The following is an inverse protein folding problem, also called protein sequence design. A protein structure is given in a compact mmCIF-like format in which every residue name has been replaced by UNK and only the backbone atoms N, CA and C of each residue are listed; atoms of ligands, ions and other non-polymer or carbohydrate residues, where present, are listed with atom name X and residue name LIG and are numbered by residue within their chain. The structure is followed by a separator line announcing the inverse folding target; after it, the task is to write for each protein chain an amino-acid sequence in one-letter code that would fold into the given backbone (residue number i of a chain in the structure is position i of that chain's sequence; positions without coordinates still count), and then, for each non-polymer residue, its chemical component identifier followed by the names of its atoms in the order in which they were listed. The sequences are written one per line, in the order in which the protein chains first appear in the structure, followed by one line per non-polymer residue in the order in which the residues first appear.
data_IF_424588597132
#
_entry.id   IF_424588597132
#
_cell.length_a   1.000
_cell.length_b   1.000
_cell.length_c   1.000
_cell.angle_alpha   90.00
_cell.angle_beta   90.00
_cell.angle_gamma   90.00
#
_symmetry.space_group_name_H-M   'P 1'
#
loop_
_entity.id
_entity.type
_entity.pdbx_description
1 polymer ?
#
# COMPACT_ATOMS: atom_id res chain seq x y z
N UNK A 1 -30.05 14.13 36.76
CA UNK A 1 -28.38 14.45 36.93
C UNK A 1 -27.57 12.95 37.72
N UNK A 2 -27.31 12.12 36.48
CA UNK A 2 -26.18 10.72 36.67
C UNK A 2 -24.98 10.71 35.85
N UNK A 3 -23.66 10.72 35.95
CA UNK A 3 -22.77 10.46 35.42
C UNK A 3 -21.84 10.57 36.34
N UNK A 4 -21.38 9.09 36.72
CA UNK A 4 -20.35 8.81 37.37
C UNK A 4 -18.53 9.02 36.41
N UNK A 5 -17.64 9.77 37.19
CA UNK A 5 -16.62 9.98 36.45
C UNK A 5 -15.87 8.59 36.23
N UNK A 6 -15.79 7.96 34.98
CA UNK A 6 -14.74 6.65 34.46
C UNK A 6 -13.74 7.80 34.71
N UNK A 7 -12.78 7.22 35.35
CA UNK A 7 -10.91 7.26 35.69
C UNK A 7 -10.69 6.84 34.19
N UNK A 8 -9.79 7.28 33.21
CA UNK A 8 -9.28 7.01 32.42
C UNK A 8 -7.53 6.42 33.07
N UNK A 9 -7.33 4.91 33.29
CA UNK A 9 -6.09 4.59 33.50
C UNK A 9 -5.37 4.54 32.29
N UNK A 10 -3.87 5.42 32.02
CA UNK A 10 -3.30 5.39 30.86
C UNK A 10 -2.12 3.93 30.87
N UNK A 11 -2.18 3.47 29.94
CA UNK A 11 -1.52 2.22 29.45
C UNK A 11 0.06 2.61 29.58
N UNK A 12 0.53 2.34 30.43
CA UNK A 12 1.72 2.26 31.37
C UNK A 12 3.08 1.31 30.72
N UNK A 13 3.77 1.39 29.42
CA UNK A 13 4.70 0.27 29.14
C UNK A 13 5.81 0.35 30.06
N UNK A 14 5.65 -1.33 30.85
CA UNK A 14 6.77 -1.87 31.34
C UNK A 14 7.42 -1.80 30.69
N UNK A 15 9.27 -1.46 31.13
CA UNK A 15 10.03 -1.59 30.20
C UNK A 15 10.96 -2.62 31.39
N UNK A 16 11.00 -4.10 30.77
CA UNK A 16 11.85 -5.40 31.60
C UNK A 16 13.03 -4.98 31.42
N UNK A 17 13.66 -5.06 32.05
CA UNK A 17 15.63 -4.88 32.45
C UNK A 17 15.51 -6.38 32.59
N UNK A 18 16.51 -6.48 31.26
CA UNK A 18 17.59 -7.90 31.61
C UNK A 18 18.69 -7.92 33.06
N UNK A 19 18.59 -9.20 32.98
CA UNK A 19 19.45 -9.85 33.33
C UNK A 19 20.70 -10.46 32.65
N UNK A 20 21.85 -10.18 33.15
CA UNK A 20 22.86 -11.01 32.15
C UNK A 20 23.10 -12.47 33.40
N UNK A 21 23.01 -13.67 32.40
CA UNK A 21 24.43 -14.67 32.68
C UNK A 21 23.94 -15.84 31.75
N UNK A 22 25.45 -16.12 30.83
CA UNK A 22 25.73 -16.96 29.71
C UNK A 22 26.54 -18.07 30.96
N UNK A 23 26.17 -19.83 29.93
CA UNK A 23 27.35 -19.92 29.26
C UNK A 23 26.77 -21.05 28.36
N UNK A 24 28.06 -20.98 27.63
CA UNK A 24 28.60 -22.20 26.57
C UNK A 24 27.85 -23.78 25.83
N UNK A 25 28.01 -23.20 24.71
CA UNK A 25 27.56 -24.28 23.36
C UNK A 25 28.13 -25.73 23.35
N UNK A 26 27.62 -26.77 22.57
CA UNK A 26 26.71 -27.26 22.01
C UNK A 26 26.77 -29.19 21.42
N UNK A 27 26.28 -29.78 20.69
CA UNK A 27 24.64 -29.40 19.59
C UNK A 27 24.14 -31.13 19.67
N UNK A 28 22.82 -30.72 19.25
CA UNK A 28 22.05 -31.90 18.45
C UNK A 28 20.97 -31.53 17.25
N UNK A 29 21.01 -32.15 16.44
CA UNK A 29 19.47 -32.02 15.49
C UNK A 29 18.47 -32.83 15.74
N UNK A 30 17.16 -32.47 15.76
CA UNK A 30 15.83 -33.40 15.16
C UNK A 30 14.87 -33.03 15.61
N UNK A 31 14.65 -32.96 13.99
CA UNK A 31 12.79 -32.62 13.64
C UNK A 31 11.72 -32.08 14.11
N UNK A 32 10.83 -32.39 13.37
CA UNK A 32 9.50 -31.32 13.23
C UNK A 32 8.68 -32.61 14.08
N UNK A 33 7.34 -31.91 14.93
CA UNK A 33 6.05 -32.18 14.26
C UNK A 33 5.04 -32.22 15.53
N UNK A 34 4.25 -31.52 15.65
CA UNK A 34 2.82 -31.11 16.30
C UNK A 34 2.55 -31.09 17.82
N UNK A 35 1.84 -29.82 18.19
CA UNK A 35 1.00 -29.98 19.24
C UNK A 35 0.98 -27.97 19.78
N UNK A 36 0.21 -27.24 19.47
CA UNK A 36 -0.40 -26.54 20.03
C UNK A 36 -2.25 -26.10 19.30
N UNK A 37 -3.08 -26.59 20.15
CA UNK A 37 -4.50 -25.92 20.22
C UNK A 37 -4.66 -24.86 21.14
N UNK A 38 -4.34 -23.70 20.83
CA UNK A 38 -4.48 -22.81 21.71
C UNK A 38 -5.25 -21.39 20.86
N UNK A 39 -6.60 -20.56 20.87
CA UNK A 39 -6.56 -19.83 20.52
C UNK A 39 -6.06 -18.63 20.40
N UNK A 40 -6.16 -17.95 19.71
CA UNK A 40 -5.64 -16.38 19.40
C UNK A 40 -6.56 -15.72 20.50
N UNK A 41 -5.58 -14.34 20.73
CA UNK A 41 -6.23 -13.44 21.79
C UNK A 41 -6.82 -12.35 20.42
N UNK A 42 -8.14 -12.38 20.58
CA UNK A 42 -9.12 -11.95 20.03
C UNK A 42 -8.80 -10.21 20.73
N UNK A 43 -8.21 -9.10 20.07
CA UNK A 43 -7.59 -7.72 20.96
C UNK A 43 -7.16 -6.85 19.97
N UNK A 44 -7.59 -6.32 19.12
CA UNK A 44 -8.31 -5.01 19.33
C UNK A 44 -9.51 -5.02 17.74
N UNK A 45 -10.35 -5.83 17.87
CA UNK A 45 -11.52 -4.33 17.13
C UNK A 45 -12.29 -4.16 18.07
N UNK A 46 -12.19 -2.81 17.95
CA UNK A 46 -13.39 -1.92 18.07
C UNK A 46 -14.42 -2.22 16.80
N UNK A 47 -15.98 -1.82 17.12
CA UNK A 47 -17.12 -2.58 16.25
C UNK A 47 -17.46 -0.96 15.48
N UNK A 48 -16.87 0.15 15.61
CA UNK A 48 -17.45 1.63 15.02
C UNK A 48 -16.51 1.96 14.03
N UNK A 49 -15.70 1.53 13.23
CA UNK A 49 -15.45 2.48 12.26
C UNK A 49 -15.29 1.89 10.77
N UNK A 50 -16.40 2.05 10.38
CA UNK A 50 -16.87 1.39 9.16
C UNK A 50 -16.15 2.90 8.07
N UNK A 51 -15.60 2.19 7.26
CA UNK A 51 -15.38 2.81 5.88
C UNK A 51 -14.20 3.68 5.35
N UNK A 52 -13.45 3.56 6.45
CA UNK A 52 -12.30 4.27 6.26
C UNK A 52 -11.13 3.59 6.65
N UNK A 53 -10.41 3.75 5.10
CA UNK A 53 -8.93 2.66 5.38
C UNK A 53 -8.07 3.62 5.82
N UNK A 54 -7.16 3.86 7.02
CA UNK A 54 -6.34 4.77 7.03
C UNK A 54 -5.35 5.20 6.41
N UNK A 55 -5.19 4.47 5.21
CA UNK A 55 -3.68 4.61 4.17
C UNK A 55 -4.62 4.99 3.05
N UNK A 56 -5.65 5.16 2.39
CA UNK A 56 -5.95 5.47 1.37
C UNK A 56 -7.25 7.08 1.47
N UNK A 57 -6.49 8.51 1.21
CA UNK A 57 -7.47 9.35 1.20
C UNK A 57 -8.74 9.48 0.11
N UNK A 58 -9.73 9.19 0.91
CA UNK A 58 -10.88 9.74 -0.24
C UNK A 58 -10.64 11.04 -0.93
N UNK A 59 -10.37 11.20 -1.79
CA UNK A 59 -10.73 12.15 -2.79
C UNK A 59 -11.46 12.48 -4.04
N UNK A 60 -11.97 13.56 -4.54
CA UNK A 60 -12.94 13.72 -5.81
C UNK A 60 -12.00 13.51 -7.55
N UNK A 61 -10.33 14.15 -6.79
CA UNK A 61 -10.02 14.40 -7.71
C UNK A 61 -8.23 14.31 -8.10
N UNK A 62 -7.86 14.56 -8.80
CA UNK A 62 -5.92 14.21 -9.22
C UNK A 62 -5.52 15.08 -9.71
N UNK A 63 -4.04 15.52 -9.71
CA UNK A 63 -3.71 16.11 -10.57
C UNK A 63 -2.41 15.62 -11.51
N UNK A 64 -2.61 16.18 -12.75
CA UNK A 64 -1.29 16.00 -13.87
C UNK A 64 0.33 16.32 -12.96
N UNK A 65 1.35 15.47 -13.37
CA UNK A 65 2.39 15.96 -13.26
C UNK A 65 2.99 16.61 -15.19
N UNK A 66 2.35 16.90 -15.65
CA UNK A 66 2.88 17.09 -16.98
C UNK A 66 2.49 18.35 -17.18
N UNK A 67 1.28 18.78 -16.98
CA UNK A 67 0.29 19.93 -17.32
C UNK A 67 -0.40 20.37 -16.17
N UNK A 68 -0.20 20.20 -15.30
CA UNK A 68 -1.09 20.47 -14.31
C UNK A 68 -2.78 20.45 -14.37
N UNK A 69 -3.32 19.53 -15.49
CA UNK A 69 -4.56 19.45 -15.65
C UNK A 69 -4.94 18.46 -14.04
N UNK A 70 -6.30 19.08 -13.83
CA UNK A 70 -7.10 18.06 -12.72
C UNK A 70 -8.09 17.36 -13.70
N UNK A 71 -7.96 16.13 -13.02
CA UNK A 71 -9.58 14.88 -13.25
C UNK A 71 -9.65 14.70 -12.32
N UNK A 72 -11.21 14.74 -12.83
CA UNK A 72 -12.27 14.22 -11.37
C UNK A 72 -12.52 12.74 -11.45
N UNK A 73 -12.67 12.27 -10.16
CA UNK A 73 -12.64 10.84 -10.13
C UNK A 73 -14.42 10.77 -9.90
N UNK A 74 -14.91 10.14 -10.79
CA UNK A 74 -16.16 9.91 -11.42
C UNK A 74 -17.39 8.55 -10.19
N UNK A 75 -16.63 7.44 -10.44
CA UNK A 75 -16.74 6.41 -9.95
C UNK A 75 -16.59 6.42 -7.87
N UNK A 76 -17.29 5.57 -7.40
CA UNK A 76 -17.40 5.57 -6.10
C UNK A 76 -16.50 4.64 -6.02
N UNK A 77 -14.99 4.84 -5.92
CA UNK A 77 -13.95 3.81 -4.94
C UNK A 77 -13.90 4.13 -3.97
N UNK A 78 -13.15 2.37 -3.44
CA UNK A 78 -12.84 2.87 -1.88
C UNK A 78 -11.29 1.95 -1.95
N UNK A 79 -10.73 1.21 -0.71
CA UNK A 79 -9.83 0.79 -0.59
C UNK A 79 -10.23 -0.97 -0.50
N UNK A 80 -11.41 -0.96 -0.62
CA UNK A 80 -12.02 -2.41 -0.83
C UNK A 80 -12.58 -3.02 -2.39
N UNK A 81 -12.15 -1.39 -3.40
CA UNK A 81 -12.37 -1.76 -4.81
C UNK A 81 -11.08 -2.60 -5.50
N UNK A 82 -11.59 -3.55 -6.29
CA UNK A 82 -11.10 -4.32 -6.88
C UNK A 82 -10.90 -4.08 -8.00
N UNK A 83 -9.42 -4.92 -9.17
CA UNK A 83 -10.12 -4.69 -10.88
C UNK A 83 -9.80 -2.71 -10.88
N UNK A 84 -8.90 -2.40 -10.18
CA UNK A 84 -8.85 -0.46 -10.03
C UNK A 84 -7.32 -0.64 -10.60
N UNK A 85 -7.16 0.72 -11.30
CA UNK A 85 -6.34 2.01 -11.31
C UNK A 85 -6.44 2.49 -9.64
N UNK A 86 -5.09 2.56 -9.46
CA UNK A 86 -4.54 3.68 -8.44
C UNK A 86 -3.52 3.94 -8.47
N UNK A 87 -3.05 5.42 -7.77
CA UNK A 87 -2.19 6.25 -7.72
C UNK A 87 -1.54 6.27 -6.33
N UNK A 88 -0.25 6.60 -6.35
CA UNK A 88 0.41 6.52 -5.20
C UNK A 88 1.31 8.38 -5.45
N UNK A 89 1.22 9.18 -4.47
CA UNK A 89 1.68 10.31 -4.74
C UNK A 89 2.99 10.36 -3.52
N UNK A 90 3.98 10.69 -3.46
CA UNK A 90 5.04 10.96 -2.93
C UNK A 90 4.26 12.18 -2.17
N UNK A 91 4.04 12.83 -1.00
CA UNK A 91 3.93 13.78 -0.56
C UNK A 91 4.90 14.97 -0.31
N UNK A 92 6.93 14.12 -0.37
CA UNK A 92 7.94 14.85 0.11
C UNK A 92 7.97 15.46 -1.26
N UNK A 93 7.77 14.78 -2.67
CA UNK A 93 8.50 15.45 -4.13
C UNK A 93 7.72 15.19 -4.73
N UNK A 94 6.33 14.81 -4.39
CA UNK A 94 5.35 14.87 -5.63
C UNK A 94 5.28 14.24 -7.08
N UNK A 95 6.21 13.22 -6.91
CA UNK A 95 6.30 12.45 -7.83
C UNK A 95 5.05 10.93 -7.28
N UNK A 96 4.92 10.45 -8.84
CA UNK A 96 3.50 9.77 -8.90
C UNK A 96 4.21 8.33 -9.47
N UNK A 97 3.46 7.57 -8.99
CA UNK A 97 3.21 5.87 -9.50
C UNK A 97 2.28 5.61 -9.73
N UNK A 98 1.34 5.04 -10.50
CA UNK A 98 0.34 4.15 -11.36
C UNK A 98 0.88 2.79 -11.09
N UNK A 99 -0.32 2.25 -10.86
CA UNK A 99 -0.20 0.54 -10.74
C UNK A 99 -1.55 0.33 -10.87
N UNK A 100 -2.08 -1.12 -11.33
CA UNK A 100 -3.41 -1.79 -10.39
C UNK A 100 -3.51 -3.24 -9.84
N UNK A 101 -4.74 -3.45 -9.58
CA UNK A 101 -5.11 -4.45 -8.68
C UNK A 101 -5.98 -5.41 -9.66
N UNK A 102 -5.75 -6.62 -9.62
CA UNK A 102 -6.84 -7.70 -10.39
C UNK A 102 -7.11 -8.82 -9.13
N UNK A 103 -9.10 -8.74 -9.15
CA UNK A 103 -9.14 -9.82 -8.37
C UNK A 103 -8.65 -9.54 -6.52
N UNK A 104 -8.09 -8.36 -6.24
CA UNK A 104 -7.63 -8.23 -4.73
C UNK A 104 -8.26 -6.81 -4.48
N UNK A 105 -8.46 -6.94 -3.49
CA UNK A 105 -8.57 -5.02 -2.99
C UNK A 105 -7.26 -4.26 -2.80
N UNK A 106 -7.87 -2.98 -3.11
CA UNK A 106 -6.55 -1.64 -3.18
C UNK A 106 -5.54 -2.20 -1.70
N UNK A 107 -6.45 -1.97 -0.70
CA UNK A 107 -6.10 -1.88 1.00
C UNK A 107 -4.60 -3.45 0.89
N UNK A 108 -5.05 -4.17 0.27
CA UNK A 108 -4.02 -5.38 0.14
C UNK A 108 -3.43 -5.23 -0.51
N UNK A 109 -3.34 -4.50 -1.71
CA UNK A 109 -1.68 -3.79 -2.49
C UNK A 109 -1.45 -2.68 -1.90
N UNK A 110 -1.56 -2.05 -0.88
CA UNK A 110 -1.11 -1.30 -0.40
C UNK A 110 -0.63 -1.63 0.98
N UNK A 111 -0.69 -2.57 1.83
CA UNK A 111 -0.17 -3.04 2.61
C UNK A 111 1.00 -4.15 1.97
N UNK A 112 1.03 -4.74 0.73
CA UNK A 112 2.42 -5.21 -0.04
C UNK A 112 3.22 -4.07 -0.34
N UNK A 113 2.87 -2.70 -0.71
CA UNK A 113 4.08 -1.77 -0.89
C UNK A 113 4.48 -1.39 0.37
N UNK A 114 3.73 -1.38 1.50
CA UNK A 114 4.24 -1.08 2.41
C UNK A 114 4.99 -1.85 3.02
N UNK A 115 4.81 -3.31 3.68
CA UNK A 115 5.95 -4.37 3.20
C UNK A 115 7.52 -4.35 2.43
N UNK A 116 7.06 -4.20 1.13
CA UNK A 116 8.36 -4.16 0.21
C UNK A 116 8.67 -2.79 0.55
N UNK A 117 8.83 -1.47 1.16
CA UNK A 117 9.27 -0.36 1.78
C UNK A 117 9.95 -0.58 3.03
N UNK A 118 9.38 -1.11 4.00
CA UNK A 118 9.83 -1.47 5.69
C UNK A 118 11.17 -2.43 4.90
N UNK A 119 11.34 -3.83 4.32
CA UNK A 119 12.12 -4.50 3.83
C UNK A 119 12.66 -4.34 2.70
N UNK A 120 13.17 -3.11 2.61
CA UNK A 120 14.01 -2.52 1.12
C UNK A 120 13.95 -3.18 0.33
N UNK A 121 12.93 -4.08 -0.41
CA UNK A 121 12.70 -4.50 -1.90
C UNK A 121 12.62 -3.64 -2.80
N UNK A 122 13.67 -4.29 -4.21
CA UNK A 122 13.91 -4.03 -5.05
C UNK A 122 12.90 -3.13 -6.18
N UNK A 123 11.65 -2.89 -5.58
CA UNK A 123 10.13 -2.53 -6.49
C UNK A 123 10.24 -1.01 -6.65
N UNK A 124 9.97 -0.13 -7.75
CA UNK A 124 10.64 0.89 -7.92
C UNK A 124 10.09 1.80 -6.54
N UNK A 125 8.86 1.91 -6.55
CA UNK A 125 7.99 2.37 -5.38
C UNK A 125 9.45 1.97 -3.74
N UNK A 126 9.53 0.78 -3.46
CA UNK A 126 10.53 0.79 -2.46
C UNK A 126 11.43 1.38 -2.43
N UNK A 127 12.45 1.20 -3.63
CA UNK A 127 13.56 2.18 -4.16
C UNK A 127 13.15 3.84 -4.07
N UNK A 128 12.21 4.35 -4.59
CA UNK A 128 12.00 5.91 -4.22
C UNK A 128 11.66 6.39 -2.91
N UNK A 129 10.68 5.16 -1.55
CA UNK A 129 10.26 5.46 -0.39
C UNK A 129 11.58 5.12 -0.02
N UNK A 130 12.87 4.79 -0.13
CA UNK A 130 14.01 4.26 0.52
C UNK A 130 15.24 5.50 0.60
N UNK A 131 15.41 6.05 -0.32
CA UNK A 131 15.97 7.38 -0.82
C UNK A 131 16.19 8.69 0.90
N UNK A 132 17.10 8.96 0.84
CA UNK A 132 16.99 9.87 1.65
C UNK A 132 15.92 10.99 2.15
N UNK A 133 15.54 11.58 3.21
CA UNK A 133 14.86 12.11 3.41
C UNK A 133 13.23 11.65 2.83
N UNK A 134 13.19 10.48 2.53
CA UNK A 134 11.58 9.61 1.91
C UNK A 134 11.57 8.74 2.94
N UNK A 135 10.60 8.10 2.80
CA UNK A 135 9.71 7.26 4.30
C UNK A 135 8.44 7.15 3.70
N UNK A 136 8.12 5.83 4.17
CA UNK A 136 6.72 5.33 3.97
C UNK A 136 5.54 6.53 4.76
N UNK A 137 5.51 7.29 5.40
CA UNK A 137 4.87 8.48 5.83
C UNK A 137 4.87 9.21 4.63
N UNK A 138 5.10 9.26 3.67
CA UNK A 138 4.96 10.32 2.59
C UNK A 138 4.01 9.45 1.53
N UNK A 139 4.10 8.39 2.00
CA UNK A 139 2.67 7.67 0.68
C UNK A 139 1.21 7.85 1.15
N UNK A 140 1.08 8.99 -0.49
CA UNK A 140 -0.40 8.92 -0.21
C UNK A 140 -1.30 8.23 -1.65
N UNK A 141 -2.16 7.21 -1.01
CA UNK A 141 -2.80 5.96 -2.12
C UNK A 141 -4.38 6.78 -2.27
N UNK A 142 -4.78 6.44 -3.86
CA UNK A 142 -6.29 6.76 -4.09
C UNK A 142 -6.22 5.71 -5.56
N UNK A 143 -7.94 5.47 -5.47
CA UNK A 143 -7.81 4.49 -6.61
C UNK A 143 -8.30 6.11 -7.49
N UNK A 144 -8.07 5.58 -8.69
CA UNK A 144 -8.44 6.76 -9.76
C UNK A 144 -9.38 6.33 -10.77
N UNK A 145 -9.72 4.74 -11.09
CA UNK A 145 -10.64 3.96 -12.13
C UNK A 145 -10.83 2.50 -11.58
N UNK A 146 -11.73 2.39 -12.52
CA UNK A 146 -11.90 0.70 -12.27
C UNK A 146 -12.44 0.17 -13.56
N UNK A 147 -12.15 -1.09 -13.82
CA UNK A 147 -12.75 -2.03 -14.89
C UNK A 147 -13.41 -3.34 -14.20
N UNK A 148 -14.44 -3.03 -13.98
CA UNK A 148 -15.71 -4.59 -13.45
C UNK A 148 -15.24 -5.37 -14.34
N UNK A 149 -14.99 -7.01 -14.36
CA UNK A 149 -15.03 -7.84 -14.77
C UNK A 149 -14.05 -7.87 -15.87
N UNK A 150 -13.46 -7.08 -16.09
CA UNK A 150 -12.03 -6.83 -17.35
C UNK A 150 -11.19 -8.17 -16.87
N UNK A 151 -10.39 -8.39 -18.28
CA UNK A 151 -9.76 -9.10 -18.69
C UNK A 151 -8.27 -8.71 -17.79
N UNK A 152 -6.77 -9.68 -17.47
CA UNK A 152 -5.59 -8.41 -17.11
C UNK A 152 -5.12 -7.62 -18.38
N UNK A 153 -5.21 -7.71 -19.75
CA UNK A 153 -4.66 -6.89 -20.88
C UNK A 153 -5.67 -5.72 -21.03
N UNK A 154 -6.72 -5.65 -20.64
CA UNK A 154 -8.16 -4.20 -20.78
C UNK A 154 -7.18 -3.71 -19.53
N UNK A 155 -7.10 -4.39 -18.17
CA UNK A 155 -6.27 -3.83 -16.73
C UNK A 155 -4.54 -2.86 -17.23
N UNK A 156 -4.11 -2.99 -18.26
CA UNK A 156 -2.75 -3.45 -18.46
C UNK A 156 -2.88 -2.33 -19.31
N UNK A 157 -3.75 -1.96 -20.40
CA UNK A 157 -4.01 -1.12 -21.18
C UNK A 157 -3.74 0.27 -20.85
N UNK A 158 -5.25 -0.04 -19.89
CA UNK A 158 -5.53 0.89 -18.74
C UNK A 158 -4.30 1.54 -17.77
N UNK A 159 -3.71 0.93 -17.60
CA UNK A 159 -2.13 1.12 -16.51
C UNK A 159 -1.78 1.88 -17.66
N UNK A 160 -1.49 1.85 -18.50
CA UNK A 160 -0.12 2.37 -19.14
C UNK A 160 -0.80 3.72 -19.95
N UNK A 161 -1.90 3.06 -20.48
CA UNK A 161 -2.90 4.74 -20.74
C UNK A 161 -2.57 5.75 -18.94
N UNK A 162 -2.42 5.79 -18.09
CA UNK A 162 -2.47 6.35 -16.90
C UNK A 162 -0.99 7.04 -17.05
N UNK A 163 -0.51 6.12 -16.92
CA UNK A 163 1.33 6.49 -17.15
C UNK A 163 1.77 7.04 -18.05
N UNK A 164 1.23 7.15 -19.55
CA UNK A 164 1.47 8.46 -20.25
C UNK A 164 0.80 9.34 -19.73
N UNK A 165 -0.74 9.31 -19.64
CA UNK A 165 -1.31 10.85 -19.80
C UNK A 165 -0.86 11.85 -18.04
N UNK A 166 -0.10 10.76 -17.23
CA UNK A 166 -0.01 11.48 -16.30
C UNK A 166 1.58 11.70 -15.92
N UNK A 167 2.39 10.99 -16.76
CA UNK A 167 4.06 11.52 -16.98
C UNK A 167 4.69 10.76 -16.02
N UNK A 168 3.88 9.38 -14.93
CA UNK A 168 4.59 8.85 -13.88
C UNK A 168 5.79 7.96 -14.56
N UNK A 169 6.18 8.36 -15.71
CA UNK A 169 7.61 7.39 -15.27
C UNK A 169 9.16 8.23 -14.79
N UNK A 170 9.62 7.38 -14.54
CA UNK A 170 11.59 7.69 -14.15
C UNK A 170 12.20 8.75 -15.25
N UNK A 171 12.33 9.94 -14.87
CA UNK A 171 12.60 10.56 -13.98
C UNK A 171 11.54 11.34 -13.49
N UNK A 172 10.90 11.82 -14.07
CA UNK A 172 9.64 12.61 -13.25
C UNK A 172 8.60 11.82 -12.27
N UNK A 173 8.51 10.82 -12.46
CA UNK A 173 8.15 9.94 -11.64
C UNK A 173 8.62 8.37 -11.37
N UNK A 174 7.71 7.76 -10.82
CA UNK A 174 7.97 6.44 -10.06
C UNK A 174 7.86 5.35 -10.74
N UNK A 175 7.22 5.10 -12.17
CA UNK A 175 7.11 3.68 -13.34
C UNK A 175 8.05 3.59 -13.79
N UNK A 176 8.64 2.38 -13.74
CA UNK A 176 9.96 2.25 -14.67
C UNK A 176 9.36 2.00 -16.10
N UNK A 177 10.29 2.11 -17.09
CA UNK A 177 10.38 1.67 -18.61
C UNK A 177 10.03 0.40 -19.22
N UNK A 178 10.48 -0.57 -18.26
CA UNK A 178 10.36 -2.05 -18.27
C UNK A 178 9.00 -2.22 -18.39
N UNK A 179 8.19 -1.89 -17.24
CA UNK A 179 6.85 -2.33 -17.48
C UNK A 179 6.18 -1.98 -18.21
N UNK A 180 6.54 -0.74 -19.18
CA UNK A 180 5.68 -0.87 -20.64
C UNK A 180 6.23 -1.50 -21.56
N UNK A 181 6.84 -2.20 -21.43
CA UNK A 181 7.05 -3.08 -22.92
C UNK A 181 6.40 -3.91 -23.16
N UNK A 182 5.41 -4.39 -22.81
CA UNK A 182 4.20 -5.46 -23.73
C UNK A 182 2.67 -5.09 -23.04
N UNK A 183 2.14 -5.12 -24.15
CA UNK A 183 1.80 -3.85 -25.50
C UNK A 183 0.83 -3.31 -25.75
N UNK A 184 1.55 -1.84 -25.93
CA UNK A 184 0.40 -1.09 -26.65
C UNK A 184 -0.52 -1.62 -27.99
N UNK A 185 -0.71 -2.63 -27.58
CA UNK A 185 -1.46 -3.03 -29.20
C UNK A 185 -0.47 -4.18 -29.68
N UNK A 186 -1.22 -5.52 -30.18
CA UNK A 186 -0.53 -5.81 -31.68
C UNK A 186 -0.45 -4.89 -32.71
N UNK A 187 0.86 -4.14 -32.55
CA UNK A 187 0.62 -3.26 -33.95
C UNK A 187 0.28 -3.32 -35.24
N UNK A 188 -1.37 -3.49 -35.21
CA UNK A 188 -1.66 -2.98 -36.76
C UNK A 188 -1.51 -4.14 -37.94
N UNK A 189 -2.25 -4.65 -37.88
CA UNK A 189 -3.22 -6.10 -38.97
C UNK A 189 -2.29 -7.16 -39.02
#
# INVERSE_FOLDING_TARGET
MNSLRGHIQPCVTQHLQHPHNLPSHPPFIRSMQKGYTGAAPDDCISPTHQHQCPYTSSTSSFRSSINGRIFNITLKLSCHSHNIIYLITCTKCNKKYIGKTKKIPLRTRFTSHRFDINNDRGTSVAKHFNLDDHAHQHVNTIAIDQLPGSDNISLLNKETHWIHTLGTTEPHGMNIKEQESFPISIRFK
#
